data_IF_625114556576
#
_entry.id   IF_625114556576
#
_cell.length_a   1.000
_cell.length_b   1.000
_cell.length_c   1.000
_cell.angle_alpha   90.00
_cell.angle_beta   90.00
_cell.angle_gamma   90.00
#
_symmetry.space_group_name_H-M   'P 1'
#
loop_
_entity.id
_entity.type
_entity.pdbx_description
1 polymer ?
#
# COMPACT_ATOMS: atom_id res chain seq x y z
N UNK A 1 8.56 -13.62 -56.59
CA UNK A 1 9.20 -12.96 -55.26
C UNK A 1 8.58 -12.99 -53.93
N UNK A 2 8.29 -13.96 -53.17
CA UNK A 2 7.52 -14.06 -52.08
C UNK A 2 8.13 -14.40 -50.49
N UNK A 3 9.63 -13.23 -50.47
CA UNK A 3 10.05 -13.32 -49.46
C UNK A 3 10.22 -12.47 -48.18
N UNK A 4 9.14 -11.85 -48.06
CA UNK A 4 8.97 -10.42 -47.22
C UNK A 4 8.31 -10.70 -45.95
N UNK A 5 7.87 -11.85 -45.75
CA UNK A 5 7.30 -12.13 -44.09
C UNK A 5 7.60 -12.61 -43.45
N UNK A 6 9.33 -13.47 -43.04
CA UNK A 6 9.75 -13.62 -41.95
C UNK A 6 10.60 -13.44 -41.15
N UNK A 7 10.50 -11.77 -40.98
CA UNK A 7 12.29 -11.62 -39.86
C UNK A 7 11.36 -10.44 -39.30
N UNK A 8 10.19 -10.65 -38.36
CA UNK A 8 9.46 -10.16 -37.36
C UNK A 8 9.03 -10.86 -36.33
N UNK A 9 9.67 -12.17 -35.45
CA UNK A 9 9.93 -11.97 -33.46
C UNK A 9 10.74 -11.84 -33.35
N UNK A 10 11.26 -11.18 -33.01
CA UNK A 10 12.85 -10.81 -32.02
C UNK A 10 12.94 -9.38 -31.47
N UNK A 11 12.18 -8.65 -31.45
CA UNK A 11 12.37 -7.16 -30.71
C UNK A 11 11.30 -6.73 -29.82
N UNK A 12 10.33 -7.18 -29.65
CA UNK A 12 9.41 -6.95 -28.47
C UNK A 12 9.61 -7.79 -27.21
N UNK A 13 10.93 -8.65 -26.71
CA UNK A 13 10.38 -9.72 -25.64
C UNK A 13 11.40 -8.75 -24.63
N UNK A 14 12.23 -7.60 -24.93
CA UNK A 14 13.21 -6.87 -24.45
C UNK A 14 13.06 -5.51 -23.24
N UNK A 15 11.87 -5.06 -23.53
CA UNK A 15 11.44 -4.18 -22.55
C UNK A 15 10.11 -4.52 -21.82
N UNK A 16 10.28 -5.32 -21.24
CA UNK A 16 8.95 -5.73 -20.12
C UNK A 16 9.58 -5.51 -18.45
N UNK A 17 11.18 -6.00 -18.66
CA UNK A 17 11.68 -6.17 -17.20
C UNK A 17 12.58 -5.00 -16.61
N UNK A 18 12.35 -3.75 -16.20
CA UNK A 18 12.88 -2.80 -16.10
C UNK A 18 11.84 -1.63 -14.92
N UNK A 19 10.33 -2.14 -15.20
CA UNK A 19 9.19 -1.79 -13.76
C UNK A 19 9.24 -2.64 -12.81
N UNK A 20 10.06 -3.61 -12.31
CA UNK A 20 10.04 -4.30 -11.27
C UNK A 20 10.86 -3.55 -10.13
N UNK A 21 11.71 -2.53 -9.99
CA UNK A 21 12.26 -1.46 -9.27
C UNK A 21 11.16 -0.50 -9.00
N UNK A 22 9.99 -0.99 -8.35
CA UNK A 22 9.60 -1.38 -7.10
C UNK A 22 10.84 -0.69 -6.17
N UNK A 23 10.32 0.50 -5.74
CA UNK A 23 11.33 1.27 -5.01
C UNK A 23 11.38 0.77 -3.75
N UNK A 24 12.14 -0.17 -3.68
CA UNK A 24 12.75 -0.83 -2.60
C UNK A 24 13.52 0.14 -1.44
N UNK A 25 13.00 1.10 -0.95
CA UNK A 25 13.54 2.07 -0.18
C UNK A 25 13.68 1.04 1.34
N UNK A 26 14.82 0.23 1.83
CA UNK A 26 14.62 0.41 3.17
C UNK A 26 14.25 1.23 4.02
N UNK A 27 12.35 1.65 4.62
CA UNK A 27 12.28 2.53 5.69
C UNK A 27 13.09 2.46 6.38
N UNK A 28 13.87 3.38 6.64
CA UNK A 28 14.99 3.79 7.97
C UNK A 28 14.07 5.00 8.42
N UNK A 29 12.91 4.41 8.91
CA UNK A 29 12.52 5.18 10.49
C UNK A 29 11.49 3.95 10.71
N UNK A 30 11.18 3.78 11.77
CA UNK A 30 9.90 3.10 12.44
C UNK A 30 9.16 4.64 12.51
N UNK A 31 8.58 5.19 11.95
CA UNK A 31 7.63 6.11 11.48
C UNK A 31 6.10 4.87 12.19
N UNK A 32 6.03 4.99 13.53
CA UNK A 32 4.24 4.55 13.52
C UNK A 32 3.76 4.86 12.49
N UNK A 33 2.87 4.13 11.84
CA UNK A 33 2.11 4.36 10.42
C UNK A 33 0.42 3.82 12.19
N UNK A 34 -1.00 5.01 11.26
CA UNK A 34 -1.88 4.75 11.79
C UNK A 34 -3.22 4.29 10.99
N UNK A 35 -4.05 3.48 11.01
CA UNK A 35 -5.60 3.33 10.92
C UNK A 35 -6.43 3.35 11.66
N UNK A 36 -7.64 3.67 10.89
CA UNK A 36 -8.85 4.22 11.70
C UNK A 36 -9.83 3.96 10.75
N UNK A 37 -10.99 3.04 11.74
CA UNK A 37 -12.34 2.66 10.67
C UNK A 37 -13.08 3.70 10.88
N UNK A 38 -13.11 4.34 11.91
CA UNK A 38 -14.27 5.48 12.19
C UNK A 38 -13.95 6.79 12.38
N UNK A 39 -12.45 7.16 12.02
CA UNK A 39 -11.86 8.72 11.91
C UNK A 39 -11.96 8.68 13.44
N UNK A 40 -11.87 8.46 14.63
CA UNK A 40 -12.12 8.57 16.37
C UNK A 40 -10.71 7.41 16.95
N UNK A 41 -11.21 6.36 16.23
CA UNK A 41 -10.33 5.66 17.09
C UNK A 41 -8.92 5.11 16.07
N UNK A 42 -8.03 5.45 16.35
CA UNK A 42 -6.64 5.29 15.73
C UNK A 42 -6.12 4.18 16.16
N UNK A 43 -5.52 3.01 15.50
CA UNK A 43 -4.62 1.69 15.68
C UNK A 43 -3.32 2.48 15.05
N UNK A 44 -2.39 2.39 15.96
CA UNK A 44 -0.83 1.60 16.12
C UNK A 44 -0.59 0.87 14.88
N UNK A 45 -0.14 0.92 14.36
CA UNK A 45 0.53 -0.09 13.15
C UNK A 45 2.09 0.11 13.20
N UNK A 46 2.20 -0.62 13.94
CA UNK A 46 3.88 -1.04 14.05
C UNK A 46 4.75 -2.28 13.53
N UNK A 47 5.81 -2.77 14.00
CA UNK A 47 6.06 -4.22 13.40
C UNK A 47 6.13 -4.85 13.51
N UNK A 48 5.01 -5.33 14.75
CA UNK A 48 4.55 -6.62 15.31
C UNK A 48 2.97 -6.75 14.50
N UNK A 49 2.00 -5.56 13.95
CA UNK A 49 1.05 -5.66 12.98
C UNK A 49 0.74 -6.24 11.97
N UNK A 50 0.86 -7.39 11.85
CA UNK A 50 0.77 -7.78 10.14
C UNK A 50 -0.92 -8.09 9.19
N UNK A 51 -0.21 -7.64 8.66
CA UNK A 51 -1.72 -7.04 7.16
C UNK A 51 -1.88 -8.39 7.11
N UNK A 52 -3.81 -8.80 6.61
CA UNK A 52 -4.32 -9.77 6.53
C UNK A 52 -4.65 -10.67 8.04
N UNK A 53 -3.98 -10.38 9.22
CA UNK A 53 -4.07 -10.71 10.51
C UNK A 53 -4.87 -10.13 11.17
N UNK A 54 -3.97 -9.11 11.67
CA UNK A 54 -4.26 -7.61 12.60
C UNK A 54 -4.85 -6.70 12.45
N UNK A 55 -5.23 -6.11 10.52
CA UNK A 55 -5.50 -5.30 9.90
C UNK A 55 -5.77 -5.75 8.35
N UNK A 56 -6.76 -5.31 7.46
CA UNK A 56 -6.70 -5.06 6.14
C UNK A 56 -6.90 -3.93 5.64
N UNK A 57 -6.55 -3.73 4.02
CA UNK A 57 -6.92 -2.32 3.25
C UNK A 57 -7.46 -2.74 2.23
N UNK A 58 -8.68 -2.90 2.66
CA UNK A 58 -10.01 -3.43 1.80
C UNK A 58 -9.84 -1.81 0.69
N UNK A 59 -10.72 -2.77 -0.89
CA UNK A 59 -10.66 -1.38 -1.83
C UNK A 59 -12.00 -0.71 -1.35
N UNK A 60 -11.61 0.86 -1.63
CA UNK A 60 -12.95 1.60 -0.93
C UNK A 60 -13.19 2.29 -2.14
N UNK A 61 -14.49 2.39 -2.56
CA UNK A 61 -15.31 3.66 -3.59
C UNK A 61 -14.64 4.54 -3.15
N UNK A 62 -14.17 5.68 -2.44
CA UNK A 62 -14.40 6.50 -1.71
C UNK A 62 -12.94 6.82 -1.45
N UNK A 63 -12.09 8.17 -1.76
CA UNK A 63 -10.79 8.23 -1.82
C UNK A 63 -9.98 8.74 -0.31
N UNK A 64 -10.26 7.24 0.11
CA UNK A 64 -9.89 7.05 1.32
C UNK A 64 -8.48 6.36 1.45
N UNK A 65 -7.70 6.52 2.61
CA UNK A 65 -6.34 5.93 2.52
C UNK A 65 -6.32 5.06 3.69
N UNK A 66 -5.66 3.53 3.61
CA UNK A 66 -5.77 2.83 4.40
C UNK A 66 -4.75 3.00 6.01
N UNK A 67 -3.86 3.72 5.98
CA UNK A 67 -2.72 4.50 6.95
C UNK A 67 -2.29 5.71 6.80
N UNK A 68 -1.92 6.30 7.83
CA UNK A 68 -1.34 7.61 8.03
C UNK A 68 0.10 7.61 8.28
N UNK A 69 0.42 8.22 8.52
CA UNK A 69 1.70 8.62 8.87
C UNK A 69 1.40 9.27 10.46
N UNK A 70 -0.25 9.86 11.23
CA UNK A 70 -0.30 10.57 12.01
C UNK A 70 -1.46 9.94 12.48
N UNK A 71 -2.06 10.12 13.93
CA UNK A 71 -3.19 9.75 13.97
C UNK A 71 -4.70 10.72 14.01
N UNK A 72 -4.44 10.98 12.92
CA UNK A 72 -5.22 12.72 11.99
C UNK A 72 -5.25 12.73 10.46
N UNK A 73 -6.53 12.44 10.00
CA UNK A 73 -6.31 12.97 8.31
C UNK A 73 -6.60 14.22 8.35
N UNK A 74 -6.06 15.34 8.76
CA UNK A 74 -5.96 16.43 8.74
C UNK A 74 -4.58 16.90 8.18
N UNK A 75 -3.91 16.35 9.47
CA UNK A 75 -2.27 16.42 10.13
C UNK A 75 -1.25 15.46 9.34
N UNK A 76 -1.84 14.05 9.28
CA UNK A 76 -1.13 12.76 8.91
C UNK A 76 -1.12 12.87 6.92
N UNK A 77 0.30 12.64 6.64
CA UNK A 77 -0.01 11.76 5.29
C UNK A 77 -0.32 10.43 5.22
N UNK A 78 -0.83 10.57 3.97
CA UNK A 78 -1.25 9.16 3.78
C UNK A 78 -0.04 8.38 3.28
N UNK A 79 -0.52 7.10 3.93
CA UNK A 79 0.80 6.04 3.68
C UNK A 79 0.16 4.82 2.37
N UNK A 80 0.68 5.00 1.28
CA UNK A 80 0.76 3.67 0.54
C UNK A 80 -0.27 4.42 -0.70
N UNK A 81 -1.05 3.30 -1.04
CA UNK A 81 -2.18 3.85 -2.34
C UNK A 81 -3.35 4.18 -1.71
N UNK A 82 -3.85 5.05 -2.44
CA UNK A 82 -5.26 5.75 -2.64
C UNK A 82 -6.53 4.45 -2.71
N UNK A 83 -7.56 5.19 -2.13
CA UNK A 83 -8.72 3.80 -2.54
C UNK A 83 -8.58 2.59 -2.05
N UNK A 84 -8.43 3.00 -0.81
CA UNK A 84 -8.36 1.55 0.58
C UNK A 84 -8.76 2.08 2.07
N UNK A 85 -9.68 0.93 2.22
CA UNK A 85 -10.05 1.22 3.86
C UNK A 85 -9.44 0.65 4.73
N UNK A 86 -9.28 1.06 5.92
CA UNK A 86 -8.78 0.41 6.72
C UNK A 86 -9.78 -0.12 7.38
N UNK A 87 -9.37 -1.39 7.64
CA UNK A 87 -10.61 -3.00 8.15
C UNK A 87 -10.06 -3.80 9.69
N UNK A 88 -10.38 -3.23 10.44
CA UNK A 88 -9.86 -3.96 11.97
C UNK A 88 -10.16 -5.76 11.71
N UNK A 89 -8.96 -6.46 12.08
CA UNK A 89 -9.43 -7.87 12.52
C UNK A 89 -8.57 -8.18 13.56
N UNK A 90 -7.71 -7.35 14.36
CA UNK A 90 -7.62 -7.80 15.62
C UNK A 90 -7.68 -6.47 16.66
N UNK A 91 -8.94 -6.81 17.74
CA UNK A 91 -9.56 -5.62 18.78
C UNK A 91 -8.59 -5.31 19.65
N UNK A 92 -7.08 -6.44 19.51
CA UNK A 92 -6.09 -5.82 20.81
C UNK A 92 -4.84 -5.25 20.30
N UNK A 93 -5.15 -4.82 19.04
CA UNK A 93 -3.62 -3.38 18.46
C UNK A 93 -3.71 -2.16 19.14
N UNK A 94 -2.56 -1.58 19.96
CA UNK A 94 -2.99 -1.13 20.33
C UNK A 94 -3.26 0.66 19.85
N UNK A 95 -4.11 1.46 20.66
CA UNK A 95 -4.73 3.00 20.22
C UNK A 95 -4.22 3.84 20.58
N UNK A 96 -4.27 4.88 19.77
CA UNK A 96 -3.57 6.46 20.49
C UNK A 96 -4.95 6.67 21.24
N UNK A 97 -4.69 7.21 22.25
CA UNK A 97 -5.23 7.77 23.67
C UNK A 97 -5.41 8.76 23.33
#
# INVERSE_FOLDING_TARGET
MNNLKKRIPLLTFVLAAVFAFAFTQPKTSSMDVFGTEDEITWYIIDEDATLGVDYRCDQSIEPIHCLYEAPDRTTGNPVGPIEREFVLLNPNLPTVD
#
